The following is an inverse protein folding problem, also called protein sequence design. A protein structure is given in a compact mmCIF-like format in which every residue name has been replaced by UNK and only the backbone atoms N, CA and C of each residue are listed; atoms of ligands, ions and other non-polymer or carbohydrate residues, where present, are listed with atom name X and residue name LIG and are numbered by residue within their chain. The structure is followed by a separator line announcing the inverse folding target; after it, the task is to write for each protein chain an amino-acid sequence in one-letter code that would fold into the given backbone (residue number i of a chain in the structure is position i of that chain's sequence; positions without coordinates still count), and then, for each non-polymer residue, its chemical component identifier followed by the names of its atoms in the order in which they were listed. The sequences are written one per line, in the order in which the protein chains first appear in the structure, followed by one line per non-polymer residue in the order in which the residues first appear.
data_IF_823621343826
#
_entry.id   IF_823621343826
#
_cell.length_a   1.000
_cell.length_b   1.000
_cell.length_c   1.000
_cell.angle_alpha   90.00
_cell.angle_beta   90.00
_cell.angle_gamma   90.00
#
_symmetry.space_group_name_H-M   'P 1'
#
loop_
_entity.id
_entity.type
_entity.pdbx_description
1 polymer ?
#
# COMPACT_ATOMS: atom_id res chain seq x y z
N UNK A 1 -13.03 -10.91 -5.87
CA UNK A 1 -14.53 -9.71 -5.62
C UNK A 1 -14.31 -8.47 -6.03
N UNK A 2 -12.65 -8.27 -5.82
CA UNK A 2 -12.18 -6.54 -6.43
C UNK A 2 -11.52 -6.74 -7.55
N UNK A 3 -12.28 -5.87 -8.69
CA UNK A 3 -11.01 -5.86 -9.80
C UNK A 3 -9.77 -5.08 -9.59
N UNK A 4 -10.05 -3.91 -8.95
CA UNK A 4 -8.82 -3.36 -8.98
C UNK A 4 -9.50 -1.88 -8.29
N UNK A 5 -8.48 -1.35 -7.22
CA UNK A 5 -8.72 0.41 -6.70
C UNK A 5 -8.14 1.51 -7.15
N UNK A 6 -8.17 2.62 -6.61
CA UNK A 6 -7.72 3.71 -7.64
C UNK A 6 -7.60 4.53 -6.48
N UNK A 7 -6.60 5.22 -5.75
CA UNK A 7 -6.01 6.44 -4.99
C UNK A 7 -5.67 7.41 -6.29
N UNK A 8 -6.22 8.75 -5.44
CA UNK A 8 -5.57 9.96 -6.23
C UNK A 8 -4.03 10.52 -5.99
N UNK A 9 -3.15 11.18 -6.70
CA UNK A 9 -2.14 11.96 -6.83
C UNK A 9 -2.08 13.50 -7.60
N UNK A 10 -1.72 14.30 -6.74
CA UNK A 10 -1.02 15.38 -7.00
C UNK A 10 0.44 15.42 -8.45
N UNK A 11 0.76 14.26 -8.65
CA UNK A 11 2.42 14.57 -8.84
C UNK A 11 2.46 12.76 -9.19
N UNK A 12 1.96 12.96 -10.76
CA UNK A 12 2.22 11.87 -10.97
C UNK A 12 3.53 10.89 -10.72
N UNK A 13 4.67 11.70 -10.99
CA UNK A 13 5.86 10.85 -10.92
C UNK A 13 6.12 10.55 -10.02
N UNK A 14 6.43 11.86 -8.65
CA UNK A 14 6.33 11.45 -7.52
C UNK A 14 5.92 10.22 -7.17
N UNK A 15 4.87 9.92 -6.88
CA UNK A 15 3.73 8.28 -6.93
C UNK A 15 3.95 6.93 -7.62
N UNK A 16 4.69 7.37 -9.18
CA UNK A 16 5.18 6.28 -9.25
C UNK A 16 6.68 5.74 -8.75
N UNK A 17 7.11 6.31 -8.76
CA UNK A 17 8.32 6.24 -7.62
C UNK A 17 8.15 5.81 -6.13
N UNK A 18 7.59 6.36 -5.54
CA UNK A 18 6.78 5.97 -4.67
C UNK A 18 6.50 4.50 -4.63
N UNK A 19 5.75 3.75 -5.52
CA UNK A 19 4.76 2.83 -5.10
C UNK A 19 5.79 1.97 -5.54
N UNK A 20 6.60 1.75 -7.11
CA UNK A 20 7.27 1.02 -7.66
C UNK A 20 8.68 0.70 -6.84
N UNK A 21 9.01 1.62 -5.29
CA UNK A 21 10.13 1.38 -4.66
C UNK A 21 8.88 0.13 -3.34
N UNK A 22 8.07 0.96 -3.12
CA UNK A 22 6.98 -0.09 -1.82
C UNK A 22 6.72 -0.71 -2.37
N UNK A 23 5.99 -1.37 -3.84
CA UNK A 23 5.63 -2.32 -4.20
C UNK A 23 7.21 -3.33 -4.68
N UNK A 24 7.80 -3.03 -4.73
CA UNK A 24 9.67 -3.67 -4.92
C UNK A 24 9.55 -4.94 -3.97
N UNK A 25 9.45 -4.00 -2.39
CA UNK A 25 9.20 -4.74 -1.67
C UNK A 25 8.33 -5.98 -1.20
N UNK A 26 7.46 -6.30 -1.97
CA UNK A 26 6.33 -6.95 -2.02
C UNK A 26 6.79 -7.79 -3.33
N UNK A 27 7.61 -7.80 -3.97
CA UNK A 27 8.15 -8.34 -5.29
C UNK A 27 6.48 -8.27 -6.26
N UNK A 28 6.26 -7.07 -6.60
CA UNK A 28 4.88 -6.41 -7.25
C UNK A 28 5.97 -5.52 -8.67
N UNK A 29 5.88 -5.98 -9.58
CA UNK A 29 6.70 -4.82 -10.42
C UNK A 29 5.11 -4.02 -11.02
N UNK A 30 5.22 -2.64 -11.79
CA UNK A 30 4.58 -2.06 -12.47
C UNK A 30 3.64 -2.79 -13.44
N UNK A 31 2.39 -2.32 -13.92
CA UNK A 31 1.42 -2.84 -15.23
C UNK A 31 2.35 -2.32 -16.81
N UNK A 32 2.33 -2.72 -17.71
CA UNK A 32 3.62 -2.42 -18.80
C UNK A 32 2.08 -1.86 -19.44
N UNK A 33 0.67 -1.57 -19.08
CA UNK A 33 -0.32 -0.67 -20.50
C UNK A 33 -0.48 0.14 -19.68
N UNK A 34 0.25 1.10 -18.67
CA UNK A 34 -0.37 2.49 -18.23
C UNK A 34 -0.30 3.64 -18.87
N UNK A 35 -1.15 4.21 -19.05
CA UNK A 35 -1.60 5.74 -20.17
C UNK A 35 -1.36 6.75 -19.08
N UNK A 36 -0.79 7.97 -19.77
CA UNK A 36 -0.87 9.31 -19.00
C UNK A 36 -1.66 9.35 -18.35
N UNK A 37 -1.79 10.36 -17.17
CA UNK A 37 -2.75 10.01 -16.26
C UNK A 37 -2.93 8.70 -15.43
N UNK A 38 -2.43 7.34 -15.93
CA UNK A 38 -2.60 6.33 -14.57
C UNK A 38 -1.65 5.81 -14.57
N UNK A 39 -1.31 5.09 -13.31
CA UNK A 39 -0.04 3.63 -13.34
C UNK A 39 -1.01 3.16 -12.37
N UNK A 40 -0.51 1.66 -12.77
CA UNK A 40 -1.05 0.66 -11.73
C UNK A 40 0.10 -0.52 -11.42
N UNK A 41 -0.17 -1.50 -10.55
CA UNK A 41 0.68 -2.81 -10.33
C UNK A 41 -0.47 -3.63 -9.71
N UNK A 42 0.32 -5.15 -9.88
CA UNK A 42 -0.56 -6.01 -9.44
C UNK A 42 -0.53 -6.67 -10.49
N UNK A 43 -1.04 -8.19 -10.40
CA UNK A 43 -1.29 -9.22 -11.41
C UNK A 43 -1.88 -8.99 -12.65
N UNK A 44 -2.15 -9.77 -13.71
CA UNK A 44 -3.38 -9.37 -14.37
C UNK A 44 -4.74 -9.45 -13.67
N UNK A 45 -6.10 -9.16 -14.21
CA UNK A 45 -7.26 -9.19 -14.03
C UNK A 45 -7.97 -10.43 -13.61
N UNK A 46 -7.62 -11.66 -14.32
CA UNK A 46 -7.28 -12.92 -14.05
C UNK A 46 -6.91 -13.57 -12.76
N UNK A 47 -5.76 -12.96 -12.43
CA UNK A 47 -4.86 -13.33 -11.35
C UNK A 47 -5.25 -13.02 -10.09
N UNK A 48 -5.91 -11.73 -10.22
CA UNK A 48 -5.34 -11.29 -8.81
C UNK A 48 -6.24 -9.66 -9.43
N UNK A 49 -5.94 -8.22 -8.17
CA UNK A 49 -6.55 -7.21 -8.14
C UNK A 49 -5.70 -6.12 -8.57
N UNK A 50 -5.82 -5.24 -9.39
CA UNK A 50 -4.80 -4.19 -9.71
C UNK A 50 -5.14 -3.03 -8.77
N UNK A 51 -3.63 -2.38 -8.33
CA UNK A 51 -4.11 -0.79 -7.60
C UNK A 51 -3.34 0.00 -8.65
N UNK A 52 -4.50 0.96 -8.18
CA UNK A 52 -4.00 1.97 -9.53
C UNK A 52 -3.80 3.67 -8.54
N UNK A 53 -2.99 4.33 -9.22
CA UNK A 53 -2.66 5.58 -8.90
C UNK A 53 -3.15 6.59 -10.44
N UNK A 54 -3.93 7.65 -10.05
CA UNK A 54 -4.24 8.54 -11.12
C UNK A 54 -4.79 9.67 -10.40
N UNK A 55 -4.92 10.64 -11.64
CA UNK A 55 -5.05 12.13 -11.47
C UNK A 55 -7.12 12.33 -11.33
N UNK A 56 -7.87 12.83 -10.12
CA UNK A 56 -9.15 12.39 -9.96
C UNK A 56 -10.09 12.84 -11.68
N UNK A 57 -10.80 12.05 -12.19
CA UNK A 57 -11.58 12.25 -13.02
C UNK A 57 -12.16 13.68 -13.61
N UNK A 58 -11.93 14.26 -12.20
CA UNK A 58 -12.95 15.76 -12.40
C UNK A 58 -11.79 16.72 -12.55
N UNK A 59 -10.49 16.55 -12.68
CA UNK A 59 -9.43 17.22 -12.83
C UNK A 59 -9.65 18.10 -11.44
N UNK A 60 -10.00 18.13 -10.09
CA UNK A 60 -9.63 19.04 -8.99
C UNK A 60 -8.95 17.94 -8.10
N UNK A 61 -8.46 18.58 -7.58
CA UNK A 61 -7.60 18.45 -6.28
C UNK A 61 -7.69 16.77 -6.12
N UNK A 62 -7.09 15.76 -5.30
CA UNK A 62 -7.69 14.52 -4.86
C UNK A 62 -7.99 14.71 -3.27
N UNK A 63 -8.30 13.81 -2.55
CA UNK A 63 -8.58 13.47 -0.99
C UNK A 63 -7.70 12.23 -0.84
N UNK A 64 -7.55 12.36 -0.04
CA UNK A 64 -7.23 10.88 0.51
C UNK A 64 -8.93 10.02 1.25
N UNK A 65 -9.72 10.95 1.56
CA UNK A 65 -10.73 10.02 1.90
C UNK A 65 -10.57 9.75 3.16
N UNK A 66 -11.64 10.27 4.34
CA UNK A 66 -11.56 9.77 5.37
C UNK A 66 -12.18 8.73 5.96
N UNK A 67 -11.72 7.69 6.69
CA UNK A 67 -12.06 6.59 6.68
C UNK A 67 -11.69 5.41 5.22
N UNK A 68 -11.21 5.88 4.47
CA UNK A 68 -10.51 4.77 3.49
C UNK A 68 -9.10 4.34 4.03
N UNK A 69 -8.81 3.43 3.52
CA UNK A 69 -7.59 2.91 3.57
C UNK A 69 -7.55 1.36 2.99
N UNK A 70 -6.61 0.98 1.75
CA UNK A 70 -6.02 -0.16 1.33
C UNK A 70 -5.24 -0.84 1.65
N UNK A 71 -5.03 -2.25 2.27
CA UNK A 71 -4.15 -2.82 2.82
C UNK A 71 -3.26 -3.94 1.97
N UNK A 72 -2.79 -3.98 1.94
CA UNK A 72 -1.40 -4.81 1.15
C UNK A 72 -1.09 -5.88 1.82
N UNK A 73 -1.00 -7.62 0.79
CA UNK A 73 -0.85 -8.16 2.26
C UNK A 73 0.59 -8.69 1.80
N UNK A 74 1.37 -9.28 3.09
CA UNK A 74 2.63 -9.36 3.23
C UNK A 74 2.86 -10.82 2.95
N UNK A 75 3.60 -11.53 2.73
CA UNK A 75 4.18 -12.72 3.23
C UNK A 75 4.73 -13.14 4.51
N UNK A 76 5.42 -12.19 4.82
CA UNK A 76 6.12 -12.39 6.20
C UNK A 76 6.53 -10.74 6.70
N UNK A 77 6.76 -11.02 8.17
CA UNK A 77 7.04 -10.10 9.19
C UNK A 77 8.15 -8.56 8.25
N UNK A 78 9.03 -9.62 7.97
CA UNK A 78 10.13 -8.87 7.42
C UNK A 78 9.73 -7.69 6.49
N UNK A 79 8.76 -8.80 5.29
CA UNK A 79 7.72 -7.40 4.69
C UNK A 79 7.54 -6.46 5.02
N UNK A 80 7.04 -6.49 5.75
CA UNK A 80 5.62 -5.61 6.70
C UNK A 80 6.72 -4.46 7.23
N UNK A 81 8.09 -4.82 7.69
CA UNK A 81 9.38 -3.99 8.18
C UNK A 81 9.77 -3.19 6.85
N UNK A 82 9.90 -4.09 5.97
CA UNK A 82 10.62 -3.50 4.83
C UNK A 82 10.06 -2.54 4.03
N UNK A 83 8.60 -2.56 4.13
CA UNK A 83 7.30 -1.94 3.22
C UNK A 83 7.36 -0.63 4.15
N UNK A 84 7.22 -0.29 5.46
CA UNK A 84 7.31 0.59 6.99
C UNK A 84 8.70 1.47 6.29
N UNK A 85 9.58 0.90 6.78
CA UNK A 85 10.34 1.63 6.30
C UNK A 85 10.65 2.36 5.02
N UNK A 86 10.20 1.28 3.54
CA UNK A 86 10.61 2.24 2.31
C UNK A 86 9.08 2.99 1.99
N UNK A 87 8.62 3.19 2.81
CA UNK A 87 7.65 4.36 2.73
C UNK A 87 8.03 5.54 3.40
N UNK A 88 8.56 5.26 4.75
CA UNK A 88 9.30 6.79 5.19
C UNK A 88 10.64 7.34 4.42
N UNK A 89 11.14 6.12 3.98
CA UNK A 89 12.13 7.11 2.79
C UNK A 89 11.74 7.76 1.42
N UNK A 90 10.81 6.84 0.83
CA UNK A 90 10.34 7.67 -0.03
C UNK A 90 9.28 9.21 -0.72
N UNK A 91 9.13 9.29 0.90
CA UNK A 91 8.14 10.86 1.25
C UNK A 91 7.00 10.23 2.04
N UNK A 92 6.59 8.98 1.97
CA UNK A 92 5.25 9.16 2.85
C UNK A 92 5.27 8.84 4.57
N UNK A 93 4.42 8.65 5.28
CA UNK A 93 4.50 8.87 6.69
C UNK A 93 4.21 7.79 7.38
N UNK A 94 4.45 7.68 9.01
CA UNK A 94 3.91 7.06 9.72
C UNK A 94 2.67 7.20 10.15
N UNK A 95 1.53 6.13 10.61
CA UNK A 95 0.39 5.96 11.21
C UNK A 95 0.02 4.54 11.74
N UNK A 96 1.25 3.87 12.40
CA UNK A 96 1.73 3.03 13.01
C UNK A 96 2.75 2.09 12.54
N UNK A 97 3.76 2.00 13.74
CA UNK A 97 4.80 1.28 13.21
C UNK A 97 4.66 -0.56 13.18
N UNK A 98 5.49 -1.21 12.55
CA UNK A 98 5.11 -2.59 11.80
C UNK A 98 5.31 -3.42 13.54
N UNK A 99 4.04 -4.27 13.70
CA UNK A 99 3.74 -4.74 14.88
C UNK A 99 2.25 -5.33 15.14
N UNK A 100 2.18 -6.63 15.97
CA UNK A 100 0.87 -6.43 16.55
C UNK A 100 -0.12 -5.54 17.23
N UNK A 101 -1.27 -6.00 17.60
CA UNK A 101 -2.12 -4.30 18.02
C UNK A 101 -2.79 -5.16 19.32
N UNK A 102 -2.94 -4.95 20.30
CA UNK A 102 -4.09 -5.21 21.60
C UNK A 102 -5.32 -5.49 21.16
N UNK A 103 -5.96 -4.72 20.07
CA UNK A 103 -7.80 -5.02 19.58
C UNK A 103 -8.00 -5.74 18.53
N UNK A 104 -6.38 -6.25 17.90
CA UNK A 104 -6.65 -7.08 17.28
C UNK A 104 -6.42 -8.48 16.84
N UNK A 105 -6.77 -8.99 16.24
CA UNK A 105 -5.96 -10.54 16.16
C UNK A 105 -4.65 -10.61 16.44
N UNK A 106 -4.50 -11.96 17.30
CA UNK A 106 -2.67 -11.76 17.48
C UNK A 106 -2.05 -12.24 16.59
N UNK A 107 -2.83 -13.16 15.18
CA UNK A 107 -2.12 -13.38 14.31
C UNK A 107 -1.84 -12.23 13.21
N UNK A 108 -2.33 -10.97 13.36
CA UNK A 108 -2.40 -9.76 12.31
C UNK A 108 -0.89 -9.19 12.74
N UNK A 109 -0.14 -9.13 12.13
CA UNK A 109 1.17 -8.27 11.99
C UNK A 109 1.23 -6.94 11.02
N UNK A 110 1.17 -5.80 11.33
CA UNK A 110 0.30 -4.64 10.43
C UNK A 110 1.38 -3.59 10.75
N UNK A 111 1.63 -2.78 9.54
CA UNK A 111 1.97 -1.63 9.68
C UNK A 111 1.16 -0.31 8.77
N UNK A 112 0.71 0.87 9.23
CA UNK A 112 0.29 1.48 9.32
C UNK A 112 1.20 3.07 8.79
N UNK A 113 0.87 3.43 7.37
CA UNK A 113 1.45 4.47 6.91
C UNK A 113 0.36 5.20 5.65
N UNK A 114 0.91 6.58 5.37
CA UNK A 114 0.32 7.58 4.23
C UNK A 114 1.65 7.49 3.15
N UNK A 115 0.72 7.35 2.01
CA UNK A 115 1.94 7.72 0.85
C UNK A 115 1.94 9.10 0.66
N UNK A 116 2.86 9.95 -0.21
CA UNK A 116 3.21 11.50 0.01
C UNK A 116 1.78 12.25 -0.63
N UNK A 117 0.96 11.72 -1.22
CA UNK A 117 -0.23 12.83 -1.59
C UNK A 117 -1.28 12.26 -0.23
N UNK A 118 -1.17 11.62 1.08
CA UNK A 118 -1.81 11.29 2.21
C UNK A 118 -2.93 10.36 2.18
N UNK A 119 -2.74 9.23 1.14
CA UNK A 119 -3.73 8.35 1.46
C UNK A 119 -3.48 7.31 2.06
N UNK A 120 -4.00 6.47 2.82
CA UNK A 120 -3.61 5.70 4.01
C UNK A 120 -3.49 4.47 3.72
N UNK A 121 -2.28 3.49 3.40
CA UNK A 121 -2.36 2.26 3.37
C UNK A 121 -2.00 1.55 4.38
N UNK A 122 -2.04 -0.03 4.50
CA UNK A 122 -1.71 -0.96 5.70
C UNK A 122 -1.11 -1.88 4.68
N UNK A 123 -0.04 -2.48 5.45
CA UNK A 123 0.78 -3.95 5.16
C UNK A 123 0.51 -5.00 6.35
N UNK A 124 0.27 -6.20 5.74
CA UNK A 124 -0.19 -6.64 6.79
C UNK A 124 -0.03 -8.58 6.54
N UNK A 125 0.76 -8.67 7.86
CA UNK A 125 0.76 -10.07 7.58
C UNK A 125 0.26 -10.85 8.35
N UNK A 126 -0.85 -12.04 7.73
CA UNK A 126 -2.10 -12.14 8.86
C UNK A 126 -1.74 -13.78 9.34
N UNK A 127 -0.91 -14.05 9.58
CA UNK A 127 -0.09 -15.58 10.29
C UNK A 127 0.74 -15.31 11.00
N UNK A 128 0.68 -14.23 11.32
CA UNK A 128 1.84 -14.11 12.41
C UNK A 128 1.79 -14.87 13.68
N UNK A 129 2.29 -15.78 14.20
CA UNK A 129 2.67 -16.43 14.97
C UNK A 129 3.09 -15.72 16.78
N UNK A 130 2.23 -15.56 17.40
CA UNK A 130 2.79 -14.65 18.98
C UNK A 130 3.94 -15.67 19.08
N UNK A 131 4.81 -14.89 20.27
CA UNK A 131 6.02 -16.01 20.76
C UNK A 131 4.50 -16.92 21.95
N UNK A 132 5.71 -18.02 22.09
CA UNK A 132 4.89 -18.61 23.37
C UNK A 132 5.48 -17.60 24.57
N UNK A 133 3.76 -17.43 25.44
CA UNK A 133 3.98 -16.98 27.16
C UNK A 133 5.35 -17.97 27.54
N UNK A 134 6.33 -17.07 27.89
CA UNK A 134 7.36 -17.72 29.08
C UNK A 134 6.48 -18.23 30.10
#
# INVERSE_FOLDING_TARGET
MILYSTVGTVDMARAIEFYDAVFRVLGVGRAPNWTDGWAGWGGSYDEGYGFWICRPFDSLAPTPGNGAMIAFRAKNEAQVQAFHSTVLENGGSDEGGPGTRPYYQPSFYVAYVRDPDGNKLACVFHKHKPEAAA
#
